data_IF_460483511506
#
_entry.id   IF_460483511506
#
_cell.length_a   1.000
_cell.length_b   1.000
_cell.length_c   1.000
_cell.angle_alpha   90.00
_cell.angle_beta   90.00
_cell.angle_gamma   90.00
#
_symmetry.space_group_name_H-M   'P 1'
#
loop_
_entity.id
_entity.type
_entity.pdbx_description
1 polymer ?
#
# COMPACT_ATOMS: atom_id res chain seq x y z
N UNK A 1 29.78 -3.65 -21.59
CA UNK A 1 28.59 -4.06 -21.67
C UNK A 1 27.91 -3.16 -20.38
N UNK A 2 27.40 -1.86 -20.54
CA UNK A 2 26.48 -1.44 -19.09
C UNK A 2 25.34 -2.23 -19.09
N UNK A 3 24.98 -3.05 -17.86
CA UNK A 3 24.09 -3.36 -17.10
C UNK A 3 22.97 -2.04 -16.51
N UNK A 4 22.86 -1.25 -17.86
CA UNK A 4 21.54 -0.14 -16.75
C UNK A 4 20.40 -0.83 -16.23
N UNK A 5 20.58 -1.31 -14.64
CA UNK A 5 19.48 -1.74 -13.75
C UNK A 5 18.58 -0.54 -13.87
N UNK A 6 17.57 -0.19 -14.55
CA UNK A 6 16.42 0.44 -14.49
C UNK A 6 15.86 0.23 -12.85
N UNK A 7 16.42 0.89 -12.10
CA UNK A 7 15.43 1.28 -10.97
C UNK A 7 13.95 1.73 -10.80
N UNK A 8 13.00 0.98 -11.39
CA UNK A 8 11.56 1.64 -11.28
C UNK A 8 11.13 2.05 -10.10
N UNK A 9 11.04 3.39 -10.09
CA UNK A 9 10.63 3.83 -8.81
C UNK A 9 9.15 2.79 -8.41
N UNK A 10 9.03 2.56 -7.37
CA UNK A 10 7.79 2.17 -6.50
C UNK A 10 7.11 3.46 -6.56
N UNK A 11 5.91 3.67 -7.32
CA UNK A 11 5.21 4.82 -7.51
C UNK A 11 4.63 5.48 -6.58
N UNK A 12 5.79 6.69 -5.44
CA UNK A 12 5.59 6.61 -4.42
C UNK A 12 3.94 7.65 -4.13
N UNK A 13 3.27 8.12 -2.94
CA UNK A 13 2.79 9.20 -2.81
C UNK A 13 1.54 9.46 -3.40
N UNK A 14 0.83 8.85 -4.57
CA UNK A 14 -0.48 9.04 -5.17
C UNK A 14 -1.34 8.86 -4.34
N UNK A 15 -0.98 8.04 -3.54
CA UNK A 15 -2.70 7.54 -2.67
C UNK A 15 -2.41 8.29 -0.82
N UNK A 16 -1.15 8.57 -0.66
CA UNK A 16 -1.09 8.47 0.88
C UNK A 16 -1.84 10.01 1.18
N UNK A 17 -1.91 10.96 0.55
CA UNK A 17 -2.71 12.32 0.58
C UNK A 17 -4.05 11.68 0.23
N UNK A 18 -4.24 11.01 -0.82
CA UNK A 18 -6.34 10.49 -0.88
C UNK A 18 -6.50 10.26 0.31
N UNK A 19 -5.58 9.37 0.74
CA UNK A 19 -6.09 8.53 2.20
C UNK A 19 -5.75 9.54 3.51
N UNK A 20 -5.33 10.53 3.23
CA UNK A 20 -5.19 11.53 4.56
C UNK A 20 -6.54 12.53 4.60
N UNK A 21 -6.32 12.83 3.01
CA UNK A 21 -7.97 13.99 3.16
C UNK A 21 -9.18 12.82 3.82
N UNK A 22 -9.29 11.36 3.55
CA UNK A 22 -10.33 10.61 3.76
C UNK A 22 -10.32 10.31 5.45
N UNK A 23 -9.03 9.95 5.77
CA UNK A 23 -8.77 10.20 7.44
C UNK A 23 -9.90 11.51 7.87
N UNK A 24 -8.94 13.16 7.43
CA UNK A 24 -9.39 14.06 7.71
C UNK A 24 -11.04 14.33 7.81
N UNK A 25 -11.23 13.68 6.57
CA UNK A 25 -13.41 13.93 6.31
C UNK A 25 -14.08 13.18 7.89
N UNK A 26 -13.50 11.72 7.80
CA UNK A 26 -14.17 11.09 8.96
C UNK A 26 -13.56 11.66 10.37
N UNK A 27 -12.35 12.34 10.33
CA UNK A 27 -12.44 13.19 11.83
C UNK A 27 -13.38 14.53 11.79
N UNK A 28 -13.34 15.12 10.88
CA UNK A 28 -14.54 15.95 10.19
C UNK A 28 -16.14 15.89 10.83
N UNK A 29 -16.39 14.68 10.08
CA UNK A 29 -17.80 13.95 10.20
C UNK A 29 -18.01 13.79 11.57
N UNK A 30 -16.90 13.32 12.31
CA UNK A 30 -17.39 12.96 13.76
C UNK A 30 -17.41 14.30 14.56
N UNK A 31 -16.31 14.74 14.34
CA UNK A 31 -16.83 16.22 15.50
C UNK A 31 -17.64 16.52 14.85
N UNK A 32 -18.36 17.28 14.07
CA UNK A 32 -19.77 17.64 13.66
C UNK A 32 -20.64 16.68 14.33
N UNK A 33 -20.68 15.43 14.19
CA UNK A 33 -21.63 14.66 15.01
C UNK A 33 -21.66 14.38 16.51
N UNK A 34 -20.43 14.66 16.78
CA UNK A 34 -20.45 14.80 18.49
C UNK A 34 -20.98 16.04 18.92
N UNK A 35 -20.63 17.21 18.14
CA UNK A 35 -21.26 18.84 18.37
C UNK A 35 -22.69 18.59 18.62
N UNK A 36 -23.44 17.51 17.69
CA UNK A 36 -24.84 17.41 17.59
C UNK A 36 -25.35 16.60 18.13
N UNK A 37 -25.06 15.49 19.34
CA UNK A 37 -25.15 14.41 19.85
C UNK A 37 -26.03 14.88 21.03
N UNK A 38 -27.19 14.86 20.98
CA UNK A 38 -28.08 14.62 22.17
C UNK A 38 -28.08 14.00 23.80
N UNK A 39 -27.01 12.58 23.43
CA UNK A 39 -26.94 11.42 24.05
C UNK A 39 -25.66 10.92 24.19
N UNK A 40 -25.31 10.04 24.93
CA UNK A 40 -24.31 8.96 24.66
C UNK A 40 -24.74 7.40 23.71
N UNK A 41 -25.88 7.00 23.67
CA UNK A 41 -25.90 6.46 22.69
C UNK A 41 -25.54 6.94 21.15
N UNK A 42 -26.00 7.80 21.47
CA UNK A 42 -25.83 8.42 19.64
C UNK A 42 -24.23 8.97 19.70
N UNK A 43 -23.33 9.70 20.50
CA UNK A 43 -21.97 9.33 20.61
C UNK A 43 -21.52 8.37 20.60
N UNK A 44 -21.69 6.95 21.05
CA UNK A 44 -21.38 5.80 20.92
C UNK A 44 -21.22 5.20 19.34
N UNK A 45 -22.69 5.80 18.44
CA UNK A 45 -22.38 5.24 17.03
C UNK A 45 -21.77 5.66 16.38
N UNK A 46 -21.66 7.13 16.69
CA UNK A 46 -20.97 8.39 15.67
C UNK A 46 -19.36 7.93 15.92
N UNK A 47 -19.06 7.27 17.06
CA UNK A 47 -17.38 6.77 17.27
C UNK A 47 -17.13 5.36 16.46
N UNK A 48 -18.39 4.58 16.73
CA UNK A 48 -18.29 3.14 16.01
C UNK A 48 -18.33 3.64 14.57
N UNK A 49 -19.04 4.24 13.99
CA UNK A 49 -19.30 4.63 12.44
C UNK A 49 -17.78 4.83 11.70
N UNK A 50 -17.08 6.20 13.06
CA UNK A 50 -15.96 6.24 13.06
C UNK A 50 -14.41 5.58 12.68
N UNK A 51 -14.88 4.63 13.46
CA UNK A 51 -14.10 3.52 13.39
C UNK A 51 -14.26 2.48 12.48
N UNK A 52 -15.32 1.66 12.36
CA UNK A 52 -15.68 1.24 10.93
C UNK A 52 -14.61 1.50 9.36
N UNK A 53 -14.77 3.33 9.45
CA UNK A 53 -14.61 3.76 8.30
C UNK A 53 -12.88 3.80 8.06
N UNK A 54 -12.46 4.04 9.75
CA UNK A 54 -10.92 3.75 9.33
C UNK A 54 -10.29 2.80 8.86
N UNK A 55 -10.88 2.15 9.74
CA UNK A 55 -10.88 0.17 9.27
C UNK A 55 -10.75 -0.07 7.61
N UNK A 56 -11.41 0.51 7.01
CA UNK A 56 -11.84 0.18 6.23
C UNK A 56 -10.38 0.85 5.10
N UNK A 57 -10.58 1.90 5.40
CA UNK A 57 -9.32 2.79 5.06
C UNK A 57 -7.79 1.80 5.21
N UNK A 58 -7.76 1.45 6.25
CA UNK A 58 -6.16 0.46 6.67
C UNK A 58 -6.24 -0.84 6.02
N UNK A 59 -7.36 -1.68 5.59
CA UNK A 59 -7.44 -3.03 4.82
C UNK A 59 -7.38 -2.15 3.32
N UNK A 60 -8.05 -1.18 3.07
CA UNK A 60 -7.65 -0.98 1.38
C UNK A 60 -6.04 -0.41 1.35
N UNK A 61 -5.69 0.16 2.38
CA UNK A 61 -4.17 0.32 2.48
C UNK A 61 -3.48 -1.49 2.30
N UNK A 62 -3.67 -1.89 3.38
CA UNK A 62 -2.71 -3.60 3.34
C UNK A 62 -2.77 -4.31 2.04
N UNK A 63 -4.27 -4.05 1.55
CA UNK A 63 -4.48 -5.18 0.11
C UNK A 63 -3.30 -4.54 -0.77
N UNK A 64 -3.06 -3.39 -0.94
CA UNK A 64 -2.46 -2.82 -1.57
C UNK A 64 -0.71 -2.77 -1.76
N UNK A 65 -0.50 -2.61 -0.63
CA UNK A 65 1.06 -3.51 -0.16
C UNK A 65 0.66 -4.43 -0.28
N UNK A 66 0.57 -5.54 0.02
CA UNK A 66 0.03 -6.62 -0.38
C UNK A 66 0.53 -7.15 -1.75
N UNK A 67 -0.45 -6.07 -2.42
CA UNK A 67 -0.46 -5.89 -4.25
C UNK A 67 1.00 -6.02 -4.53
N UNK A 68 1.87 -4.62 -3.85
CA UNK A 68 2.98 -4.20 -4.15
C UNK A 68 4.21 -5.37 -3.98
N UNK A 69 4.12 -6.05 -2.98
CA UNK A 69 4.64 -7.09 -2.65
C UNK A 69 5.01 -8.39 -3.65
N UNK A 70 3.96 -8.76 -3.87
CA UNK A 70 3.58 -9.52 -4.92
C UNK A 70 4.28 -9.04 -6.30
N UNK A 71 4.17 -7.92 -6.57
CA UNK A 71 5.11 -7.31 -7.99
C UNK A 71 6.47 -7.62 -7.58
N UNK A 72 7.04 -7.11 -5.93
CA UNK A 72 8.52 -7.38 -6.31
C UNK A 72 8.60 -8.59 -6.04
N UNK A 73 7.92 -8.96 -5.78
CA UNK A 73 8.45 -11.14 -5.65
C UNK A 73 8.51 -11.33 -7.04
N UNK A 74 7.52 -11.54 -7.73
CA UNK A 74 7.37 -11.20 -9.18
C UNK A 74 8.72 -10.96 -10.30
N UNK A 75 8.99 -9.52 -9.77
CA UNK A 75 10.34 -8.83 -10.85
C UNK A 75 11.60 -9.81 -10.34
N UNK A 76 12.25 -10.08 -8.68
CA UNK A 76 12.57 -10.33 -7.96
C UNK A 76 12.99 -12.16 -8.65
N UNK A 77 11.66 -12.97 -8.93
CA UNK A 77 12.06 -14.38 -9.54
C UNK A 77 12.52 -14.21 -10.92
N UNK A 78 12.12 -13.39 -11.69
CA UNK A 78 12.90 -13.20 -12.98
C UNK A 78 14.09 -12.48 -12.89
N UNK A 79 14.52 -11.68 -12.16
CA UNK A 79 16.10 -11.83 -11.85
C UNK A 79 16.36 -12.67 -11.73
N UNK A 80 16.35 -13.73 -11.13
CA UNK A 80 17.22 -14.98 -10.30
C UNK A 80 17.29 -15.74 -11.42
N UNK A 81 15.66 -15.63 -12.49
CA UNK A 81 16.02 -16.38 -13.42
C UNK A 81 17.12 -15.64 -14.33
N UNK A 82 17.56 -14.66 -14.69
CA UNK A 82 18.35 -13.92 -15.53
C UNK A 82 19.64 -13.99 -15.40
N UNK A 83 19.94 -14.46 -13.62
CA UNK A 83 21.00 -14.30 -13.29
C UNK A 83 21.69 -15.98 -13.25
N UNK A 84 20.47 -17.18 -13.35
CA UNK A 84 21.24 -18.58 -13.51
C UNK A 84 21.05 -18.49 -15.37
N UNK A 85 20.48 -18.02 -15.76
CA UNK A 85 21.07 -18.15 -17.04
C UNK A 85 22.40 -17.23 -17.60
N UNK A 86 22.69 -15.90 -16.83
CA UNK A 86 23.94 -15.90 -17.18
C UNK A 86 24.90 -16.96 -16.43
N UNK A 87 24.85 -17.20 -15.56
CA UNK A 87 26.02 -18.03 -14.95
C UNK A 87 26.22 -19.50 -16.13
N UNK A 88 24.80 -20.14 -16.17
CA UNK A 88 25.00 -21.25 -17.43
C UNK A 88 25.66 -20.54 -18.48
N UNK A 89 25.80 -18.99 -19.13
CA UNK A 89 26.87 -18.78 -20.32
C UNK A 89 28.04 -18.50 -20.07
N UNK A 90 28.13 -18.20 -18.94
CA UNK A 90 29.84 -17.98 -18.79
C UNK A 90 30.48 -19.23 -18.23
N UNK A 91 29.81 -20.38 -17.50
CA UNK A 91 30.48 -21.75 -17.42
C UNK A 91 30.20 -22.54 -18.75
N UNK A 92 29.70 -21.98 -19.45
CA UNK A 92 29.63 -22.49 -21.24
C UNK A 92 31.02 -21.60 -22.10
N UNK A 93 31.03 -20.86 -21.97
CA UNK A 93 32.21 -20.18 -22.36
C UNK A 93 33.86 -20.46 -21.53
N UNK A 94 33.58 -20.84 -20.78
CA UNK A 94 35.10 -21.35 -19.74
C UNK A 94 35.24 -22.91 -20.05
N UNK A 95 34.62 -23.52 -20.53
CA UNK A 95 35.11 -24.94 -21.46
C UNK A 95 35.24 -24.80 -22.70
#
# INVERSE_FOLDING_TARGET
MVLAGTCMAAEPFYDAEKLRDQADQIELEAKEGFNKASSVPEVTQIMGNAQLKFSRILMSQNNRILQQQDKIMSQNNKILQQNDEILRLLHKDSK
#
